data_IF_431102770655
#
_entry.id   IF_431102770655
#
_cell.length_a   1.000
_cell.length_b   1.000
_cell.length_c   1.000
_cell.angle_alpha   90.00
_cell.angle_beta   90.00
_cell.angle_gamma   90.00
#
_symmetry.space_group_name_H-M   'P 1'
#
loop_
_entity.id
_entity.type
_entity.pdbx_description
1 polymer ?
#
# COMPACT_ATOMS: atom_id res chain seq x y z
N UNK A 1 -0.99 21.88 0.28
CA UNK A 1 -1.86 21.37 -0.11
C UNK A 1 -2.69 20.80 0.66
N UNK A 2 -2.57 20.83 2.38
CA UNK A 2 -2.91 20.45 3.45
C UNK A 2 -2.81 20.87 4.53
N UNK A 3 -2.84 22.50 4.64
CA UNK A 3 -3.09 23.79 5.57
C UNK A 3 -4.58 23.46 6.50
N UNK A 4 -5.11 23.18 5.79
CA UNK A 4 -6.70 22.94 6.28
C UNK A 4 -7.20 21.05 6.29
N UNK A 5 -6.38 20.08 5.70
CA UNK A 5 -6.84 19.47 5.85
C UNK A 5 -5.87 17.74 5.64
N UNK A 6 -6.47 16.29 6.26
CA UNK A 6 -5.50 15.47 6.55
C UNK A 6 -5.41 15.46 4.92
N UNK A 7 -3.53 14.72 4.50
CA UNK A 7 -3.63 14.43 2.96
C UNK A 7 -4.30 13.41 2.61
N UNK A 8 -4.89 12.59 3.67
CA UNK A 8 -5.60 11.27 2.79
C UNK A 8 -7.11 11.87 2.65
N UNK A 9 -7.53 12.90 3.20
CA UNK A 9 -8.47 13.87 2.15
C UNK A 9 -7.87 14.94 1.11
N UNK A 10 -7.04 15.00 0.49
CA UNK A 10 -6.99 15.71 -0.79
C UNK A 10 -7.20 15.00 -1.72
N UNK A 11 -7.76 15.25 -2.44
CA UNK A 11 -9.20 14.96 -3.48
C UNK A 11 -8.55 14.62 -4.75
N UNK A 12 -8.36 13.37 -5.36
CA UNK A 12 -7.38 13.06 -6.44
C UNK A 12 -8.99 13.09 -7.88
N UNK A 13 -9.11 13.71 -8.68
CA UNK A 13 -10.25 13.25 -9.63
C UNK A 13 -11.50 13.26 -9.14
N UNK A 14 -11.73 14.04 -7.92
CA UNK A 14 -13.11 14.53 -7.42
C UNK A 14 -13.29 13.78 -6.37
N UNK A 15 -12.49 12.58 -6.00
CA UNK A 15 -12.75 11.74 -4.81
C UNK A 15 -11.43 11.75 -3.53
N UNK A 16 -11.50 11.99 -2.45
CA UNK A 16 -10.52 11.54 -1.36
C UNK A 16 -9.62 10.19 -1.78
N UNK A 17 -8.13 10.64 -1.36
CA UNK A 17 -7.37 9.14 -1.56
C UNK A 17 -7.83 8.26 -0.70
N UNK A 18 -8.17 8.39 0.62
CA UNK A 18 -8.61 7.49 1.38
C UNK A 18 -9.74 6.32 0.90
N UNK A 19 -10.37 7.15 0.45
CA UNK A 19 -11.35 6.25 -0.09
C UNK A 19 -11.10 5.38 -1.46
N UNK A 20 -10.34 5.51 -2.06
CA UNK A 20 -9.24 4.78 -2.97
C UNK A 20 -8.65 3.57 -2.14
N UNK A 21 -8.02 3.66 -1.06
CA UNK A 21 -7.50 2.74 -0.26
C UNK A 21 -8.29 2.27 0.58
N UNK A 22 -9.34 2.33 1.28
CA UNK A 22 -10.26 1.61 1.47
C UNK A 22 -10.98 0.15 0.29
N UNK A 23 -10.98 0.97 -0.62
CA UNK A 23 -11.82 0.17 -1.82
C UNK A 23 -11.09 -0.69 -2.65
N UNK A 24 -9.72 0.04 -2.36
CA UNK A 24 -8.59 -1.13 -2.32
C UNK A 24 -8.51 -2.58 -1.60
N UNK A 25 -8.94 -2.19 -0.22
CA UNK A 25 -8.35 -3.35 1.02
C UNK A 25 -10.08 -4.13 0.80
N UNK A 26 -10.98 -3.49 0.41
CA UNK A 26 -12.20 -4.21 0.16
C UNK A 26 -12.41 -5.07 -0.62
N UNK A 27 -11.69 -4.90 -1.72
CA UNK A 27 -11.39 -5.34 -2.98
C UNK A 27 -9.85 -6.85 -2.58
N UNK A 28 -9.37 -6.18 -1.96
CA UNK A 28 -8.55 -7.70 -1.58
C UNK A 28 -9.29 -8.47 -0.58
N UNK A 29 -10.72 -8.36 -0.22
CA UNK A 29 -11.08 -9.13 1.07
C UNK A 29 -10.90 -8.39 2.45
N UNK A 30 -10.82 -7.40 3.01
CA UNK A 30 -10.83 -6.65 4.15
C UNK A 30 -12.57 -6.99 4.78
N UNK A 31 -12.82 -7.76 5.99
CA UNK A 31 -13.64 -7.05 6.03
C UNK A 31 -13.98 -6.28 7.37
N UNK A 32 -13.26 -5.85 7.91
CA UNK A 32 -13.06 -4.57 8.61
C UNK A 32 -11.68 -3.51 8.41
N UNK A 33 -12.12 -2.06 8.61
CA UNK A 33 -11.11 -1.38 9.04
C UNK A 33 -10.37 -1.18 9.82
N UNK A 34 -9.31 -0.92 9.99
CA UNK A 34 -8.52 0.00 11.01
C UNK A 34 -7.66 1.11 10.58
N UNK A 35 -8.13 2.63 11.03
CA UNK A 35 -7.68 3.29 10.60
C UNK A 35 -6.79 4.50 11.37
N UNK A 36 -5.87 4.23 11.13
CA UNK A 36 -4.39 5.49 11.99
C UNK A 36 -4.86 6.58 11.99
N UNK A 37 -5.44 7.30 12.41
CA UNK A 37 -5.65 8.87 12.30
C UNK A 37 -4.87 9.22 13.32
N UNK A 38 -4.80 10.87 12.98
CA UNK A 38 -3.33 12.03 13.28
C UNK A 38 -3.94 13.07 13.37
N UNK A 39 -2.79 14.23 12.90
CA UNK A 39 -3.39 15.37 12.59
C UNK A 39 -5.10 15.61 11.78
N UNK A 40 -5.98 16.66 12.35
CA UNK A 40 -7.28 16.31 12.13
C UNK A 40 -7.94 15.45 11.90
N UNK A 41 -7.83 14.78 12.91
CA UNK A 41 -8.60 13.07 12.94
C UNK A 41 -10.01 13.21 12.43
N UNK A 42 -10.63 14.40 13.46
CA UNK A 42 -11.70 14.48 13.63
C UNK A 42 -12.41 14.72 12.13
N UNK A 43 -11.99 15.27 10.93
CA UNK A 43 -12.35 15.34 9.64
C UNK A 43 -12.91 14.48 9.11
N UNK A 44 -11.75 13.01 9.48
CA UNK A 44 -11.91 11.81 8.83
C UNK A 44 -12.91 11.03 9.68
N UNK A 45 -13.02 11.16 11.07
CA UNK A 45 -13.95 10.60 11.62
C UNK A 45 -15.72 11.01 11.40
N UNK A 46 -15.52 12.29 11.77
CA UNK A 46 -16.70 12.92 10.76
C UNK A 46 -17.46 12.36 9.52
N UNK A 47 -16.65 12.61 8.88
CA UNK A 47 -16.87 11.84 7.56
C UNK A 47 -17.30 10.63 6.94
N UNK A 48 -16.65 9.96 7.74
CA UNK A 48 -17.28 8.59 7.55
C UNK A 48 -17.61 7.45 8.58
N UNK A 49 -17.65 8.16 9.73
CA UNK A 49 -18.41 7.39 10.70
C UNK A 49 -18.10 6.27 11.08
N UNK A 50 -18.72 5.11 11.44
CA UNK A 50 -17.80 3.83 11.89
C UNK A 50 -18.25 2.78 10.84
N UNK A 51 -18.31 2.82 9.55
CA UNK A 51 -18.85 2.08 8.53
C UNK A 51 -18.56 3.13 7.34
N UNK A 52 -17.76 1.72 5.94
CA UNK A 52 -17.58 2.83 4.85
C UNK A 52 -17.93 1.45 3.84
N UNK A 53 -19.12 1.54 3.30
CA UNK A 53 -19.51 0.42 2.12
C UNK A 53 -20.21 -0.74 2.87
N UNK A 54 -20.66 -0.62 4.18
CA UNK A 54 -21.22 -1.72 4.98
C UNK A 54 -19.84 -2.43 5.61
N UNK A 55 -18.41 -2.15 5.90
CA UNK A 55 -17.10 -2.84 6.28
C UNK A 55 -17.56 -1.97 7.94
N UNK A 56 -16.91 -1.97 8.78
CA UNK A 56 -16.76 -1.51 10.16
C UNK A 56 -15.40 -0.91 10.15
N UNK A 57 -15.39 0.18 10.24
CA UNK A 57 -14.52 1.18 10.65
C UNK A 57 -13.75 1.27 12.06
N UNK A 58 -12.84 1.09 12.73
CA UNK A 58 -12.37 1.14 13.92
C UNK A 58 -11.01 2.40 14.05
N UNK A 59 -11.00 3.18 14.81
CA UNK A 59 -10.33 4.23 14.55
C UNK A 59 -8.88 4.34 15.73
N UNK A 60 -7.90 4.83 15.59
CA UNK A 60 -6.47 4.01 16.21
C UNK A 60 -5.90 5.48 16.31
N UNK A 61 -5.34 6.40 17.45
CA UNK A 61 -5.04 7.61 17.49
C UNK A 61 -3.95 7.45 17.83
N UNK A 62 -3.33 7.80 16.63
CA UNK A 62 -1.57 8.58 16.50
C UNK A 62 -1.05 9.90 16.83
N UNK A 63 -0.58 10.23 18.34
CA UNK A 63 -0.91 11.49 18.83
C UNK A 63 0.55 12.12 18.07
N UNK A 64 1.49 11.41 17.80
CA UNK A 64 2.81 11.66 17.76
C UNK A 64 3.55 11.18 16.37
N UNK A 65 3.19 11.82 15.58
CA UNK A 65 3.78 11.14 13.71
C UNK A 65 5.44 10.80 14.22
N UNK A 66 5.74 9.63 14.56
CA UNK A 66 7.04 9.31 14.98
C UNK A 66 7.29 7.98 14.11
N UNK A 67 6.60 8.08 13.10
CA UNK A 67 7.02 6.82 11.54
C UNK A 67 5.75 5.87 11.92
N UNK A 68 6.52 4.46 10.90
CA UNK A 68 5.25 3.96 10.26
C UNK A 68 4.87 2.68 11.23
N UNK A 69 6.52 2.28 12.16
CA UNK A 69 6.27 1.46 13.06
C UNK A 69 5.73 1.39 14.37
N UNK A 70 6.04 3.20 14.46
CA UNK A 70 4.89 3.47 15.73
C UNK A 70 3.53 3.82 15.03
N UNK A 71 3.19 3.76 14.44
CA UNK A 71 1.76 3.76 13.46
C UNK A 71 0.75 2.17 13.46
N UNK A 72 1.73 1.62 13.43
CA UNK A 72 1.20 0.19 13.88
C UNK A 72 0.87 -0.19 15.29
N UNK A 73 1.74 0.02 16.00
CA UNK A 73 1.74 -0.10 17.19
C UNK A 73 0.31 0.47 18.08
N UNK A 74 0.03 1.49 16.95
CA UNK A 74 -1.80 1.96 17.92
C UNK A 74 -2.37 0.94 17.68
N UNK A 75 -2.35 0.06 16.87
CA UNK A 75 -3.46 -0.91 16.37
C UNK A 75 -2.91 -2.07 17.18
N UNK A 76 -1.88 -2.50 17.47
CA UNK A 76 -1.66 -3.95 18.57
C UNK A 76 -3.30 -4.88 18.88
N UNK A 77 -3.42 -3.75 19.97
CA UNK A 77 -4.47 -4.41 21.04
C UNK A 77 -5.63 -4.04 19.75
N UNK A 78 -6.26 -4.24 19.15
CA UNK A 78 -7.52 -4.46 17.60
C UNK A 78 -7.08 -5.81 16.95
N UNK A 79 -5.80 -5.96 16.64
CA UNK A 79 -5.17 -7.44 16.14
C UNK A 79 -4.53 -8.32 16.66
N UNK A 80 -5.57 -9.39 16.65
CA UNK A 80 -5.23 -10.57 16.80
C UNK A 80 -5.00 -11.51 15.83
N UNK A 81 -5.23 -11.47 14.42
CA UNK A 81 -4.89 -12.48 12.98
C UNK A 81 -4.24 -11.52 12.11
N UNK A 82 -4.12 -12.18 10.96
CA UNK A 82 -3.02 -11.69 9.91
C UNK A 82 -3.86 -10.26 9.12
N UNK A 83 -3.20 -10.06 9.03
CA UNK A 83 -3.48 -8.25 8.50
C UNK A 83 -3.07 -7.70 7.37
N UNK A 84 -3.88 -6.40 6.73
CA UNK A 84 -3.39 -5.55 5.51
C UNK A 84 -2.95 -4.55 5.98
N UNK A 85 -1.60 -3.86 5.69
CA UNK A 85 -1.27 -2.39 5.93
C UNK A 85 -1.24 -1.82 4.24
N UNK A 86 -2.09 -0.73 4.34
CA UNK A 86 -2.24 0.18 3.47
C UNK A 86 -1.32 1.47 3.38
N UNK A 87 -0.48 2.15 2.64
CA UNK A 87 -0.58 3.81 3.17
C UNK A 87 -1.84 4.83 2.91
N UNK A 88 -2.22 5.49 3.48
CA UNK A 88 -3.34 6.43 3.48
C UNK A 88 -3.39 7.67 2.07
N UNK A 89 -2.07 7.47 1.49
CA UNK A 89 -1.45 8.50 0.75
C UNK A 89 -1.61 7.97 -0.83
N UNK A 90 -1.32 6.28 -0.77
CA UNK A 90 -1.27 6.04 -2.20
C UNK A 90 -2.58 5.97 -3.02
N UNK A 91 -2.17 6.35 -4.46
CA UNK A 91 -3.42 5.77 -5.01
C UNK A 91 -2.77 4.42 -5.87
N UNK A 92 -4.02 3.65 -5.45
CA UNK A 92 -3.04 2.30 -6.26
C UNK A 92 -4.41 1.03 -7.11
N UNK A 93 -3.53 0.99 -8.38
CA UNK A 93 -3.73 0.08 -9.11
C UNK A 93 -2.93 -0.90 -9.07
N UNK A 94 -2.78 -2.60 -8.49
CA UNK A 94 -2.28 -3.42 -8.09
C UNK A 94 -3.00 -5.01 -7.98
N UNK A 95 -2.36 -5.96 -8.16
CA UNK A 95 -2.78 -7.05 -7.81
C UNK A 95 -2.66 -7.81 -6.40
N UNK A 96 -3.28 -6.91 -5.75
CA UNK A 96 -3.38 -6.69 -3.88
C UNK A 96 -3.86 -8.36 -3.77
N UNK A 97 -4.65 -8.58 -3.76
CA UNK A 97 -5.66 -10.23 -3.51
C UNK A 97 -3.93 -10.85 -3.76
N UNK A 98 -3.68 -10.80 -4.80
CA UNK A 98 -2.46 -12.07 -5.03
C UNK A 98 -1.41 -12.24 -3.71
N UNK A 99 -0.85 -10.60 -3.15
CA UNK A 99 -0.49 -10.58 -1.94
C UNK A 99 -0.57 -11.10 -0.79
N UNK A 100 -1.79 -11.35 -0.62
CA UNK A 100 -3.02 -11.47 0.93
C UNK A 100 -3.30 -13.25 0.23
N UNK A 101 -2.87 -13.56 -0.78
CA UNK A 101 -3.19 -15.24 -1.15
C UNK A 101 -1.95 -15.74 -1.01
N UNK A 102 -0.72 -15.39 -1.49
CA UNK A 102 0.71 -15.61 -1.27
C UNK A 102 1.06 -16.15 -0.02
N UNK A 103 0.57 -15.10 1.05
CA UNK A 103 1.06 -14.95 2.52
C UNK A 103 0.30 -16.46 3.39
N UNK A 104 -1.17 -16.47 2.84
CA UNK A 104 -1.59 -17.20 3.12
C UNK A 104 -1.66 -18.67 2.39
N UNK A 105 -1.01 -18.90 1.95
CA UNK A 105 -0.90 -20.35 0.54
C UNK A 105 0.56 -20.97 1.36
N UNK A 106 1.60 -20.05 1.30
CA UNK A 106 2.88 -20.77 1.88
C UNK A 106 3.03 -20.21 3.27
N UNK A 107 2.12 -19.94 3.92
CA UNK A 107 2.32 -19.18 5.20
C UNK A 107 3.60 -18.79 5.82
N UNK A 108 3.49 -17.94 5.31
CA UNK A 108 4.62 -16.04 5.20
C UNK A 108 4.47 -15.44 6.42
N UNK A 109 5.57 -15.08 7.09
CA UNK A 109 5.02 -14.07 8.07
C UNK A 109 4.89 -12.51 7.53
N UNK A 110 5.06 -12.87 6.42
CA UNK A 110 4.55 -11.33 5.70
C UNK A 110 4.83 -11.67 4.05
N UNK A 111 3.65 -10.97 3.67
CA UNK A 111 4.18 -10.90 1.99
C UNK A 111 3.73 -9.36 1.58
N UNK A 112 4.62 -8.89 0.67
CA UNK A 112 4.68 -7.69 0.22
C UNK A 112 4.35 -7.40 -1.25
N UNK A 113 3.86 -6.42 -1.84
CA UNK A 113 3.71 -5.72 -2.98
C UNK A 113 4.92 -4.89 -3.20
N UNK A 114 5.52 -5.50 -4.21
CA UNK A 114 7.34 -4.62 -4.97
C UNK A 114 7.36 -4.02 -6.10
N UNK A 115 8.04 -3.27 -6.39
CA UNK A 115 8.09 -2.50 -7.38
C UNK A 115 9.57 -2.21 -8.10
N UNK A 116 10.02 -2.98 -9.63
CA UNK A 116 11.22 -2.20 -9.70
C UNK A 116 11.22 -0.46 -10.56
N UNK A 117 11.91 0.13 -9.43
CA UNK A 117 11.78 1.38 -9.82
C UNK A 117 13.45 1.77 -10.93
N UNK A 118 13.47 3.17 -11.53
CA UNK A 118 14.56 3.60 -12.22
C UNK A 118 15.56 3.74 -11.01
N UNK A 119 16.78 3.49 -11.12
CA UNK A 119 18.05 3.19 -9.72
C UNK A 119 17.79 4.24 -9.20
N UNK A 120 18.10 5.68 -9.66
CA UNK A 120 18.01 7.15 -9.63
C UNK A 120 16.99 7.58 -9.03
N UNK A 121 15.54 6.90 -8.85
CA UNK A 121 14.39 7.06 -7.51
C UNK A 121 14.46 5.91 -6.52
N UNK A 122 15.51 4.55 -6.46
CA UNK A 122 15.37 4.21 -5.34
C UNK A 122 15.70 4.34 -4.12
N UNK A 123 16.78 5.21 -3.96
CA UNK A 123 16.73 6.24 -2.58
C UNK A 123 15.47 6.95 -1.68
N UNK A 124 14.88 7.00 -2.36
CA UNK A 124 13.11 7.57 -2.08
C UNK A 124 12.65 6.72 -1.20
N UNK A 125 12.45 5.51 -1.37
CA UNK A 125 11.30 4.18 -0.55
C UNK A 125 12.61 3.65 0.27
N UNK A 126 11.81 2.33 0.85
CA UNK A 126 12.41 0.81 1.30
C UNK A 126 13.08 0.18 0.22
N UNK A 127 14.38 0.07 -0.05
CA UNK A 127 14.93 -0.96 -0.79
C UNK A 127 14.97 -2.68 -0.04
N UNK A 128 14.70 -3.38 -1.05
CA UNK A 128 14.74 -4.31 -0.89
C UNK A 128 15.80 -5.19 -1.52
N UNK A 129 16.93 -5.83 -0.72
CA UNK A 129 18.09 -6.52 -1.40
C UNK A 129 17.94 -8.04 -1.55
N UNK A 130 18.05 -8.62 -2.35
CA UNK A 130 17.10 -10.14 -2.28
C UNK A 130 18.86 -10.91 -2.86
N UNK A 131 18.79 -12.43 -2.41
CA UNK A 131 19.46 -12.97 -2.82
C UNK A 131 19.64 -13.65 -3.97
N UNK A 132 20.55 -14.58 -4.45
CA UNK A 132 20.16 -14.88 -6.00
C UNK A 132 19.20 -15.90 -6.17
N UNK A 133 18.52 -16.29 -5.15
CA UNK A 133 17.29 -16.86 -5.05
C UNK A 133 15.87 -16.15 -5.09
N UNK A 134 15.80 -14.59 -5.10
CA UNK A 134 15.05 -14.15 -5.28
C UNK A 134 14.30 -14.02 -3.75
N UNK A 135 15.17 -14.61 -2.62
CA UNK A 135 14.51 -14.10 -1.42
C UNK A 135 15.07 -13.03 -0.72
N UNK A 136 13.89 -12.08 -0.20
CA UNK A 136 14.31 -10.98 0.55
C UNK A 136 15.50 -10.95 1.69
N UNK A 137 17.10 -10.69 1.59
CA UNK A 137 17.54 -10.54 2.91
C UNK A 137 17.95 -9.86 3.27
N UNK A 138 17.72 -8.01 2.76
CA UNK A 138 18.16 -6.95 3.83
C UNK A 138 16.62 -5.85 3.67
N UNK A 139 16.65 -5.01 4.18
CA UNK A 139 15.36 -4.14 3.82
C UNK A 139 16.31 -2.37 4.77
N UNK A 140 16.62 -1.62 3.54
CA UNK A 140 17.37 -0.45 4.04
C UNK A 140 16.17 0.68 3.31
N UNK A 141 16.19 1.45 4.34
CA UNK A 141 15.43 2.71 4.33
C UNK A 141 15.96 3.63 3.67
N UNK A 142 15.27 4.15 2.71
CA UNK A 142 15.84 5.32 1.91
C UNK A 142 17.53 5.79 1.53
N UNK A 143 17.90 4.53 1.17
CA UNK A 143 19.44 4.46 1.27
C UNK A 143 20.34 5.61 0.14
N UNK A 144 21.50 5.78 1.06
CA UNK A 144 22.27 6.56 -0.31
C UNK A 144 22.73 6.20 -1.37
N UNK A 145 23.25 5.13 -1.23
CA UNK A 145 23.49 3.94 -2.10
C UNK A 145 23.02 2.71 -2.30
N UNK A 146 21.45 2.80 -3.03
CA UNK A 146 20.63 1.53 -2.97
C UNK A 146 21.46 0.15 -3.11
N UNK A 147 21.08 -0.96 -2.89
CA UNK A 147 21.76 -1.91 -3.13
C UNK A 147 20.74 -2.65 -4.36
N UNK A 148 20.02 -2.44 -4.46
CA UNK A 148 19.02 -2.97 -5.68
C UNK A 148 18.06 -1.42 -6.47
N UNK A 149 16.92 -1.83 -7.43
CA UNK A 149 16.24 -1.04 -7.40
C UNK A 149 14.95 -1.44 -6.71
N UNK A 150 14.58 -2.79 -6.43
CA UNK A 150 13.46 -3.37 -6.10
C UNK A 150 12.80 -2.53 -4.60
N UNK A 151 11.76 -1.68 -4.72
CA UNK A 151 11.25 -0.75 -3.88
C UNK A 151 9.98 -1.73 -3.36
N UNK A 152 9.47 -1.33 -1.78
CA UNK A 152 8.49 -1.31 -1.35
C UNK A 152 7.51 -0.29 -1.88
N UNK A 153 5.92 -0.53 -1.90
CA UNK A 153 5.36 0.06 -2.91
C UNK A 153 4.24 0.89 -1.88
N UNK A 154 3.87 0.31 -0.52
CA UNK A 154 2.96 0.75 0.31
C UNK A 154 1.71 -0.06 0.42
N UNK A 155 1.64 -1.57 0.29
CA UNK A 155 0.71 -2.56 0.26
C UNK A 155 1.67 -3.72 0.99
N UNK A 156 1.18 -3.93 2.43
CA UNK A 156 1.72 -5.34 2.90
C UNK A 156 0.84 -6.21 3.09
N UNK A 157 1.20 -6.98 3.72
CA UNK A 157 0.40 -8.44 4.39
C UNK A 157 1.37 -8.81 5.93
N UNK A 158 0.69 -8.89 6.94
CA UNK A 158 1.64 -9.24 7.99
C UNK A 158 0.99 -10.13 8.97
N UNK A 159 1.49 -11.20 9.63
CA UNK A 159 0.72 -11.80 10.47
C UNK A 159 1.34 -11.03 12.05
N UNK A 160 0.64 -11.13 13.38
CA UNK A 160 1.12 -10.41 15.00
C UNK A 160 2.44 -10.34 15.18
N UNK A 161 3.46 -11.06 14.42
CA UNK A 161 4.97 -11.20 14.62
C UNK A 161 5.16 -9.68 14.44
N UNK A 162 4.93 -8.97 13.42
CA UNK A 162 5.44 -7.42 13.29
C UNK A 162 5.38 -6.11 14.17
N UNK A 163 4.59 -6.94 15.34
CA UNK A 163 4.31 -6.15 16.45
C UNK A 163 5.72 -6.30 17.36
N UNK A 164 6.19 -7.18 17.67
CA UNK A 164 7.08 -7.60 18.16
C UNK A 164 8.50 -7.29 17.57
N UNK A 165 8.85 -7.08 16.51
CA UNK A 165 9.62 -6.26 15.46
C UNK A 165 9.45 -4.78 15.99
N UNK A 166 8.13 -3.70 15.68
CA UNK A 166 7.68 -2.73 15.96
C UNK A 166 8.03 -2.14 17.45
N UNK A 167 8.00 -3.01 18.20
CA UNK A 167 8.85 -2.84 19.96
C UNK A 167 9.99 -2.73 19.48
N UNK A 168 10.48 -3.40 19.07
CA UNK A 168 12.26 -3.26 19.28
C UNK A 168 13.08 -2.19 18.26
N UNK A 169 12.47 -1.82 17.46
CA UNK A 169 12.99 -0.14 16.18
C UNK A 169 13.37 0.48 17.28
N UNK A 170 14.23 1.19 16.65
CA UNK A 170 15.08 2.48 16.85
C UNK A 170 14.64 3.80 16.52
N UNK A 171 14.74 4.95 16.61
CA UNK A 171 14.78 5.92 15.53
C UNK A 171 15.62 6.11 14.88
N UNK A 172 15.68 6.32 13.97
CA UNK A 172 16.35 6.85 12.47
C UNK A 172 16.68 7.95 12.65
N UNK A 173 17.90 8.70 11.87
CA UNK A 173 18.51 9.85 12.21
C UNK A 173 17.51 10.96 11.79
N UNK A 174 16.14 10.50 11.35
CA UNK A 174 15.26 11.82 10.96
C UNK A 174 13.94 11.52 12.34
N UNK A 175 14.75 10.81 13.50
CA UNK A 175 13.60 10.82 14.31
C UNK A 175 12.51 9.91 14.43
N UNK A 176 12.25 8.94 13.48
CA UNK A 176 11.20 7.99 12.92
C UNK A 176 11.34 6.97 13.20
N UNK A 177 10.81 5.85 13.68
CA UNK A 177 10.36 4.60 13.84
C UNK A 177 10.07 4.06 12.54
N UNK A 178 11.29 3.45 11.56
CA UNK A 178 10.75 3.08 10.11
C UNK A 178 10.49 1.84 10.52
N UNK A 179 9.31 1.51 9.27
CA UNK A 179 8.70 0.41 9.12
C UNK A 179 9.83 -1.07 8.35
N UNK A 180 10.80 -0.19 7.61
CA UNK A 180 12.07 -1.19 6.91
C UNK A 180 12.75 -1.97 7.98
N UNK A 181 13.11 -1.24 9.05
CA UNK A 181 14.24 -1.73 10.18
C UNK A 181 13.04 -2.47 11.04
N UNK A 182 11.48 -2.74 11.45
CA UNK A 182 11.03 -3.45 11.71
C UNK A 182 10.97 -5.04 10.76
N UNK A 183 10.71 -4.37 9.74
CA UNK A 183 10.65 -5.70 9.07
C UNK A 183 11.82 -6.45 8.41
N UNK A 184 13.13 -5.77 8.86
CA UNK A 184 14.34 -6.19 8.39
C UNK A 184 14.56 -6.97 10.23
N UNK A 185 14.22 -6.62 11.22
CA UNK A 185 14.47 -6.99 12.35
C UNK A 185 13.37 -8.43 11.94
N UNK A 186 12.19 -8.62 11.37
CA UNK A 186 11.69 -9.74 11.49
C UNK A 186 12.57 -10.97 10.49
N UNK A 187 13.07 -10.34 9.41
CA UNK A 187 14.02 -11.10 8.83
C UNK A 187 15.10 -11.94 9.09
N UNK A 188 15.66 -10.97 10.17
CA UNK A 188 16.86 -11.27 10.85
C UNK A 188 16.67 -12.30 12.12
N UNK A 189 15.41 -12.13 12.42
CA UNK A 189 14.65 -13.31 13.38
C UNK A 189 14.38 -14.55 12.77
N UNK A 190 14.75 -14.89 11.44
CA UNK A 190 14.31 -15.96 10.86
C UNK A 190 12.95 -16.34 10.07
N UNK A 191 12.03 -14.83 9.76
CA UNK A 191 11.01 -14.74 9.26
C UNK A 191 10.96 -14.73 7.80
N UNK A 192 9.60 -15.30 7.54
CA UNK A 192 9.95 -15.46 5.75
C UNK A 192 8.84 -14.16 5.38
N UNK A 193 9.22 -13.84 4.52
CA UNK A 193 8.78 -12.21 3.60
C UNK A 193 8.99 -12.58 2.15
N UNK A 194 7.97 -13.14 1.53
CA UNK A 194 7.42 -12.79 0.38
C UNK A 194 7.31 -11.55 -0.71
N UNK A 195 7.92 -11.63 -1.60
CA UNK A 195 7.59 -10.33 -2.62
C UNK A 195 6.83 -10.68 -3.81
N UNK A 196 5.61 -10.07 -3.82
CA UNK A 196 4.83 -10.17 -5.18
C UNK A 196 5.01 -8.92 -6.59
N UNK A 197 5.20 -9.23 -7.06
CA UNK A 197 6.00 -7.74 -8.25
C UNK A 197 4.71 -7.47 -8.70
N UNK A 198 4.34 -6.25 -8.33
CA UNK A 198 3.04 -5.34 -8.76
C UNK A 198 2.83 -4.95 -10.41
N UNK A 199 1.42 -5.81 -10.26
CA UNK A 199 1.21 -5.29 -11.75
C UNK A 199 0.10 -4.35 -11.51
N UNK A 200 0.52 -3.32 -12.10
CA UNK A 200 -0.15 -1.72 -12.37
C UNK A 200 0.81 -0.36 -12.06
N UNK A 201 -0.10 -0.27 -11.26
CA UNK A 201 0.40 1.35 -11.43
C UNK A 201 0.11 2.32 -10.24
N UNK A 202 1.56 2.69 -9.27
CA UNK A 202 0.86 3.43 -7.78
C UNK A 202 1.44 5.11 -8.02
N UNK A 203 0.69 5.79 -7.32
CA UNK A 203 1.18 6.98 -7.30
C UNK A 203 1.05 7.66 -5.51
N UNK A 204 2.13 7.66 -5.02
CA UNK A 204 2.33 8.48 -3.55
C UNK A 204 2.44 9.88 -3.82
N UNK A 205 0.88 10.51 -3.51
CA UNK A 205 0.22 11.66 -3.38
C UNK A 205 1.51 12.52 -2.75
N UNK A 206 2.10 12.84 -2.81
CA UNK A 206 3.17 13.82 -1.76
C UNK A 206 2.91 15.59 -2.21
N UNK A 207 2.96 15.84 -3.55
CA UNK A 207 3.20 16.78 -4.03
C UNK A 207 1.97 17.39 -5.07
N UNK A 208 1.75 18.64 -5.19
CA UNK A 208 0.72 18.58 -6.41
C UNK A 208 0.74 17.90 -7.63
N UNK A 209 1.86 17.91 -8.36
CA UNK A 209 2.46 17.05 -9.48
C UNK A 209 1.85 15.65 -9.38
N UNK A 210 2.57 15.44 -8.21
CA UNK A 210 2.10 13.98 -7.86
C UNK A 210 0.34 13.65 -8.33
N UNK A 211 -0.48 14.67 -7.79
CA UNK A 211 -1.87 14.56 -7.36
C UNK A 211 -2.32 14.34 -9.15
N UNK A 212 -1.65 15.72 -10.09
CA UNK A 212 -2.38 15.88 -11.43
C UNK A 212 -1.71 14.20 -12.00
N UNK A 213 -0.46 13.55 -11.70
CA UNK A 213 -0.21 12.44 -12.78
C UNK A 213 -0.88 11.32 -12.10
N UNK A 214 -1.85 11.09 -10.89
CA UNK A 214 -2.77 9.99 -10.73
C UNK A 214 -3.86 10.65 -11.23
N UNK A 215 -4.00 12.04 -10.99
CA UNK A 215 -5.45 12.14 -11.54
C UNK A 215 -5.64 11.72 -13.95
N UNK A 216 -4.48 12.02 -14.33
CA UNK A 216 -3.83 11.75 -15.66
C UNK A 216 -4.09 9.79 -15.66
N UNK A 217 -3.50 8.77 -14.67
CA UNK A 217 -3.26 7.99 -15.08
C UNK A 217 -4.71 7.14 -14.67
N UNK A 218 -5.65 8.11 -13.27
CA UNK A 218 -6.73 7.50 -13.54
C UNK A 218 -7.86 7.79 -15.01
N UNK A 219 -7.97 8.48 -15.83
CA UNK A 219 -8.27 8.79 -16.80
C UNK A 219 -8.07 7.73 -17.88
N UNK A 220 -6.85 7.83 -18.09
CA UNK A 220 -6.56 7.12 -18.99
C UNK A 220 -6.85 5.44 -19.02
N UNK A 221 -7.28 5.12 -17.42
CA UNK A 221 -8.05 3.99 -16.96
C UNK A 221 -9.53 3.91 -17.56
N UNK A 222 -10.37 4.82 -17.21
CA UNK A 222 -11.82 4.95 -17.42
C UNK A 222 -11.87 5.37 -19.29
N UNK A 223 -10.84 5.83 -19.88
CA UNK A 223 -10.97 6.28 -21.56
C UNK A 223 -10.84 4.95 -22.16
N UNK A 224 -10.28 3.73 -21.51
CA UNK A 224 -10.21 2.31 -22.28
C UNK A 224 -11.28 1.79 -21.96
N UNK A 225 -11.94 1.80 -20.06
CA UNK A 225 -13.26 1.39 -20.18
C UNK A 225 -14.40 1.48 -21.13
N UNK A 226 -14.32 2.76 -21.80
CA UNK A 226 -15.23 3.20 -22.87
C UNK A 226 -15.06 3.07 -24.23
N UNK A 227 -14.02 2.34 -24.32
CA UNK A 227 -14.11 1.71 -25.79
C UNK A 227 -15.20 0.93 -26.21
N UNK A 228 -16.01 0.66 -26.74
CA UNK A 228 -16.72 -0.33 -27.26
C UNK A 228 -15.91 -1.51 -28.30
N UNK A 229 -15.73 -2.81 -27.30
CA UNK A 229 -14.89 -3.57 -28.19
C UNK A 229 -15.50 -3.59 -29.59
N UNK A 230 -14.51 -3.47 -30.67
CA UNK A 230 -14.73 -3.92 -32.32
C UNK A 230 -15.72 -5.12 -32.44
N UNK A 231 -17.00 -4.86 -32.36
CA UNK A 231 -18.00 -6.29 -32.95
C UNK A 231 -17.51 -6.64 -33.89
N UNK A 232 -16.70 -7.62 -34.28
CA UNK A 232 -16.16 -8.30 -34.91
C UNK A 232 -18.11 -8.83 -35.95
N UNK A 233 -18.60 -7.61 -37.32
CA UNK A 233 -18.91 -8.08 -38.30
C UNK A 233 -18.78 -9.15 -38.82
N UNK A 234 -19.43 -10.17 -39.21
CA UNK A 234 -19.95 -11.11 -40.24
C UNK A 234 -20.77 -10.36 -41.06
N UNK A 235 -19.84 -10.65 -42.31
CA UNK A 235 -20.99 -10.99 -43.32
C UNK A 235 -21.03 -12.18 -43.87
N UNK A 236 -21.84 -12.67 -43.51
CA UNK A 236 -22.23 -13.64 -44.45
C UNK A 236 -22.97 -12.99 -46.05
N UNK A 237 -23.22 -13.13 -47.22
CA UNK A 237 -24.15 -15.04 -47.61
C UNK A 237 -23.72 -15.09 -48.39
N UNK A 238 -23.39 -16.48 -49.71
CA UNK A 238 -24.16 -17.01 -50.03
C UNK A 238 -24.44 -16.86 -52.23
N UNK A 239 -23.92 -17.11 -53.24
CA UNK A 239 -24.74 -18.88 -53.90
C UNK A 239 -24.33 -18.54 -55.41
N UNK A 240 -24.71 -19.73 -55.90
CA UNK A 240 -24.90 -20.06 -56.99
C UNK A 240 -22.83 -20.46 -57.53
N UNK A 241 -23.34 -21.50 -58.31
CA UNK A 241 -23.80 -22.78 -58.80
C UNK A 241 -22.69 -24.20 -58.42
#
# INVERSE_FOLDING_TARGET
MTEDKPKSLVEVDGRPIIEDVFDNLLEAGADELIVVVGYLKEKIINRYGDEYRGVPITYAHQREQLGLAHAILQVESLIDDDFMLMLGDNVFRGNLADVRNRQQEDRADAAFLVEQVPYEEASRYGVLDTNEYGEIVEVVEKPEEPPSNLVMTGFYTFTPAIFHACHLVQPSDRGEYELSDAVDLLIQSGRTIDAIRMEGWRVDVGYPEDRERAEERLRDESGRLTEPGTETEQASQSTTD
#
